data_IF_714751953978
#
_entry.id   IF_714751953978
#
_cell.length_a   1.000
_cell.length_b   1.000
_cell.length_c   1.000
_cell.angle_alpha   90.00
_cell.angle_beta   90.00
_cell.angle_gamma   90.00
#
_symmetry.space_group_name_H-M   'P 1'
#
loop_
_entity.id
_entity.type
_entity.pdbx_description
1 polymer ?
#
# COMPACT_ATOMS: atom_id res chain seq x y z
N UNK A 1 68.24 38.42 4.11
CA UNK A 1 68.65 37.16 5.11
C UNK A 1 67.18 36.25 5.36
N UNK A 2 66.41 35.23 4.29
CA UNK A 2 66.77 33.84 4.77
C UNK A 2 65.86 33.26 5.74
N UNK A 3 64.98 32.63 5.79
CA UNK A 3 64.14 31.64 6.47
C UNK A 3 63.69 30.90 7.79
N UNK A 4 62.85 30.71 8.56
CA UNK A 4 62.82 29.66 8.79
C UNK A 4 61.52 29.20 9.32
N UNK A 5 60.50 28.29 8.63
CA UNK A 5 59.69 27.51 9.70
C UNK A 5 58.37 27.71 10.77
N UNK A 6 57.12 27.16 11.16
CA UNK A 6 56.53 25.99 10.02
C UNK A 6 55.09 26.43 9.75
N UNK A 7 53.67 26.01 9.22
CA UNK A 7 53.33 25.37 8.76
C UNK A 7 52.70 24.64 10.18
N UNK A 8 51.65 24.23 9.73
CA UNK A 8 50.52 23.26 10.33
C UNK A 8 50.03 22.71 11.25
N UNK A 9 49.11 23.31 12.05
CA UNK A 9 47.78 22.38 12.74
C UNK A 9 46.97 22.86 13.52
N UNK A 10 45.35 23.02 13.71
CA UNK A 10 44.43 22.46 13.46
C UNK A 10 43.39 22.77 13.42
N UNK A 11 42.44 22.37 12.20
CA UNK A 11 40.95 22.47 12.63
C UNK A 11 40.00 21.63 13.41
N UNK A 12 39.63 22.77 14.35
CA UNK A 12 38.50 22.24 15.53
C UNK A 12 37.62 22.98 15.55
N UNK A 13 36.75 23.84 15.00
CA UNK A 13 35.66 24.76 15.30
C UNK A 13 34.88 23.63 15.77
N UNK A 14 34.24 23.23 17.06
CA UNK A 14 33.33 22.15 17.72
C UNK A 14 32.25 23.43 17.90
N UNK A 15 31.42 23.09 16.54
CA UNK A 15 29.72 23.68 16.69
C UNK A 15 29.03 22.40 17.24
N UNK A 16 29.45 22.44 18.66
CA UNK A 16 28.76 21.34 19.66
C UNK A 16 27.13 22.12 19.37
N UNK A 17 26.18 21.88 18.40
CA UNK A 17 24.89 22.37 18.69
C UNK A 17 23.90 21.56 19.85
N UNK A 18 23.84 23.06 20.70
CA UNK A 18 23.30 22.49 21.78
C UNK A 18 21.60 22.07 21.03
N UNK A 19 21.41 20.78 20.93
CA UNK A 19 19.89 21.01 20.98
C UNK A 19 19.16 20.96 22.10
N UNK A 20 18.48 21.67 22.17
CA UNK A 20 17.67 21.63 23.87
C UNK A 20 16.89 20.44 23.54
N UNK A 21 17.30 19.53 23.62
CA UNK A 21 15.99 18.67 24.14
C UNK A 21 14.88 19.48 24.95
N UNK A 22 13.66 19.58 24.79
CA UNK A 22 12.60 19.62 25.36
C UNK A 22 12.50 18.71 26.48
N UNK A 23 12.35 18.65 27.69
CA UNK A 23 12.03 17.34 28.29
C UNK A 23 11.32 17.42 28.73
N UNK A 24 9.88 16.06 27.75
CA UNK A 24 8.78 16.33 28.00
C UNK A 24 8.41 16.00 29.71
N UNK A 25 7.62 17.20 29.60
CA UNK A 25 6.73 17.42 31.14
C UNK A 25 5.73 16.18 30.84
N UNK A 26 5.87 15.11 31.91
CA UNK A 26 4.83 14.60 32.29
C UNK A 26 3.83 14.90 32.94
N UNK A 27 2.38 14.72 32.44
CA UNK A 27 1.23 14.84 33.17
C UNK A 27 0.61 13.90 33.73
N UNK A 28 -1.06 14.75 34.30
CA UNK A 28 -1.59 13.54 34.51
C UNK A 28 -3.22 13.47 33.78
N UNK A 29 -3.78 11.87 33.44
CA UNK A 29 -4.68 11.25 33.01
C UNK A 29 -5.51 11.28 33.69
N UNK A 30 -6.92 10.99 33.22
CA UNK A 30 -8.17 10.26 33.96
C UNK A 30 -7.82 9.20 33.42
N UNK A 31 -8.39 7.77 33.42
CA UNK A 31 -8.64 6.43 33.21
C UNK A 31 -9.47 5.96 33.67
N UNK A 32 -10.29 5.09 32.73
CA UNK A 32 -11.44 3.91 33.34
C UNK A 32 -11.02 2.44 33.50
N UNK A 33 -11.06 1.18 34.21
CA UNK A 33 -10.82 0.66 34.48
C UNK A 33 -11.57 -0.02 33.19
N UNK A 34 -10.51 -0.92 32.32
CA UNK A 34 -11.28 -1.20 31.35
C UNK A 34 -10.25 -0.84 29.76
N UNK A 35 -9.85 -0.07 30.27
CA UNK A 35 -8.84 1.12 29.25
C UNK A 35 -7.87 0.17 28.29
N UNK A 36 -7.35 -0.69 27.06
CA UNK A 36 -6.49 -1.28 26.47
C UNK A 36 -5.10 -0.68 27.19
N UNK A 37 -4.21 -1.24 27.30
CA UNK A 37 -2.78 -1.17 27.37
C UNK A 37 -1.96 -2.03 26.22
N UNK A 38 -1.23 -1.15 25.77
CA UNK A 38 -0.17 -1.88 24.71
C UNK A 38 1.14 -1.77 25.11
N UNK A 39 2.06 -2.66 24.68
CA UNK A 39 3.56 -2.71 24.67
C UNK A 39 4.22 -1.05 23.95
N UNK A 40 3.27 -0.70 23.03
CA UNK A 40 3.71 0.60 22.13
C UNK A 40 2.84 1.25 21.94
N UNK A 41 3.05 2.17 21.13
CA UNK A 41 2.23 3.25 20.59
C UNK A 41 1.86 2.87 19.64
N UNK A 42 0.22 2.00 19.97
CA UNK A 42 -0.47 1.87 18.81
C UNK A 42 -1.14 0.10 19.20
N UNK A 43 -2.01 0.18 18.66
CA UNK A 43 -3.20 -1.71 18.59
C UNK A 43 -2.33 -2.48 17.61
N UNK A 44 -1.12 -1.93 17.16
CA UNK A 44 -0.16 -2.90 16.42
C UNK A 44 0.81 -3.49 17.05
N UNK A 45 1.00 -3.43 18.41
CA UNK A 45 1.71 -3.68 19.28
C UNK A 45 1.05 -4.36 20.63
N UNK A 46 1.51 -5.68 21.16
CA UNK A 46 1.26 -6.48 21.57
C UNK A 46 0.22 -6.40 22.90
N UNK A 47 -0.95 -6.16 23.02
CA UNK A 47 -1.89 -6.06 24.00
C UNK A 47 -1.12 -6.65 25.49
N UNK A 48 -0.87 -5.59 26.37
CA UNK A 48 -0.23 -5.86 27.84
C UNK A 48 -1.49 -6.32 28.76
N UNK A 49 -2.58 -5.61 28.80
CA UNK A 49 -3.63 -5.54 30.18
C UNK A 49 -4.39 -4.28 29.92
N UNK A 50 -5.67 -4.81 30.45
CA UNK A 50 -6.46 -3.41 30.91
C UNK A 50 -5.93 -2.68 32.05
N UNK A 51 -6.71 -1.54 32.08
CA UNK A 51 -6.54 -0.85 32.99
C UNK A 51 -7.30 -1.32 34.16
N UNK A 52 -7.02 -1.73 35.51
CA UNK A 52 -7.29 -2.51 36.59
C UNK A 52 -8.51 -1.77 37.09
N UNK A 53 -8.34 -0.24 37.55
CA UNK A 53 -9.23 0.20 38.20
C UNK A 53 -9.51 1.76 37.85
N UNK A 54 -10.42 2.46 37.49
CA UNK A 54 -10.77 4.01 37.49
C UNK A 54 -9.94 4.40 38.32
N UNK A 55 -9.27 5.34 37.65
CA UNK A 55 -8.03 6.26 38.40
C UNK A 55 -6.93 7.46 37.81
N UNK A 56 -6.41 8.18 38.36
CA UNK A 56 -5.79 9.43 37.58
C UNK A 56 -4.03 8.70 37.55
N UNK A 57 -3.84 8.38 36.22
CA UNK A 57 -2.09 8.03 35.63
C UNK A 57 -1.58 9.18 35.12
N UNK A 58 -0.22 8.85 34.94
CA UNK A 58 1.05 9.88 35.13
C UNK A 58 1.32 9.25 33.23
N UNK A 59 1.15 9.98 32.48
CA UNK A 59 2.31 9.99 31.04
C UNK A 59 3.50 10.29 31.16
N UNK A 60 4.81 9.66 30.76
CA UNK A 60 5.88 9.96 30.56
C UNK A 60 6.47 10.25 29.41
N UNK A 61 5.77 9.50 28.45
CA UNK A 61 6.09 10.17 26.76
C UNK A 61 4.88 9.69 25.84
N UNK A 62 4.68 10.96 24.99
CA UNK A 62 3.77 10.14 23.79
C UNK A 62 4.69 10.19 22.87
N UNK A 63 3.82 9.62 21.86
CA UNK A 63 4.27 9.12 20.62
C UNK A 63 2.93 9.02 19.29
N UNK A 64 2.95 9.23 17.93
CA UNK A 64 1.74 9.18 17.65
C UNK A 64 2.03 7.65 16.77
N UNK A 65 1.06 6.93 17.09
CA UNK A 65 1.02 5.95 16.95
C UNK A 65 0.76 5.77 14.96
N UNK A 66 1.16 4.30 14.56
CA UNK A 66 0.68 4.23 13.09
C UNK A 66 -0.91 4.31 12.90
N UNK A 67 -1.60 4.15 13.26
CA UNK A 67 -2.86 4.59 13.51
C UNK A 67 -3.66 5.79 13.68
N UNK A 68 -2.81 6.91 13.55
CA UNK A 68 -2.84 8.09 13.48
C UNK A 68 -3.54 8.60 15.48
N UNK A 69 -3.05 7.92 16.17
CA UNK A 69 -3.80 8.17 17.43
C UNK A 69 -2.59 8.58 17.85
N UNK A 70 -2.87 9.62 18.98
CA UNK A 70 -1.55 10.04 20.60
C UNK A 70 -1.87 8.67 21.08
N UNK A 71 -0.66 8.59 21.51
CA UNK A 71 -0.43 7.57 22.60
C UNK A 71 0.17 7.67 23.69
N UNK A 72 0.22 7.79 24.92
CA UNK A 72 0.86 8.06 25.92
C UNK A 72 1.41 6.53 27.01
N UNK A 73 3.01 6.82 27.23
CA UNK A 73 3.56 5.64 27.95
C UNK A 73 3.16 6.09 29.31
N UNK A 74 2.82 4.75 30.01
CA UNK A 74 2.29 5.04 31.65
C UNK A 74 3.41 5.14 32.64
N UNK A 75 3.90 5.94 33.46
CA UNK A 75 5.25 6.03 34.24
C UNK A 75 5.14 4.62 35.12
N UNK A 76 3.71 3.77 35.08
CA UNK A 76 4.04 2.74 35.85
C UNK A 76 5.02 1.75 35.32
N UNK A 77 5.29 1.91 34.15
CA UNK A 77 5.79 1.09 33.01
C UNK A 77 5.05 -0.05 32.57
N UNK A 78 3.84 -0.47 32.55
CA UNK A 78 2.72 -0.96 32.46
C UNK A 78 2.38 -1.17 30.92
N UNK A 79 2.59 0.12 30.33
CA UNK A 79 2.53 0.30 28.45
C UNK A 79 2.02 1.73 28.26
N UNK A 80 1.33 1.63 27.17
CA UNK A 80 0.85 2.51 26.21
C UNK A 80 -0.51 2.79 26.37
N UNK A 81 -0.82 3.79 26.55
CA UNK A 81 -2.74 4.10 26.13
C UNK A 81 -3.06 5.27 25.21
N UNK A 82 -3.97 5.08 24.23
CA UNK A 82 -4.70 5.83 23.37
C UNK A 82 -5.10 6.81 24.61
N UNK A 83 -4.49 8.11 24.39
CA UNK A 83 -5.02 9.33 24.33
C UNK A 83 -5.79 10.15 23.89
N UNK A 84 -5.79 10.42 22.47
CA UNK A 84 -6.45 10.86 21.33
C UNK A 84 -7.97 9.97 20.77
N UNK A 85 -8.95 10.06 20.65
CA UNK A 85 -9.89 9.15 19.61
C UNK A 85 -10.29 7.71 20.94
N UNK A 86 -10.64 7.26 19.88
CA UNK A 86 -10.95 5.55 20.68
C UNK A 86 -10.40 5.04 20.16
N UNK A 87 -9.17 4.01 19.73
CA UNK A 87 -8.13 3.32 19.81
C UNK A 87 -9.44 1.78 19.44
N UNK A 88 -10.51 2.01 19.85
CA UNK A 88 -11.83 0.99 19.44
C UNK A 88 -12.77 1.66 18.17
N UNK A 89 -12.65 2.84 18.16
CA UNK A 89 -13.74 3.51 16.90
C UNK A 89 -12.83 3.63 15.91
N UNK A 90 -12.99 2.33 14.55
CA UNK A 90 -12.27 2.19 13.63
C UNK A 90 -12.13 0.41 13.88
N UNK A 91 -11.97 0.14 15.10
CA UNK A 91 -12.32 -1.67 14.90
C UNK A 91 -13.53 -1.72 14.72
N UNK A 92 -13.57 -2.16 13.38
CA UNK A 92 -14.99 -2.89 13.33
C UNK A 92 -14.75 -4.30 14.60
N UNK A 93 -15.84 -4.53 15.36
CA UNK A 93 -15.85 -5.30 16.49
C UNK A 93 -15.29 -6.62 16.06
N UNK A 94 -14.89 -7.03 15.09
CA UNK A 94 -14.41 -8.42 14.40
C UNK A 94 -12.91 -8.61 14.28
N UNK A 95 -12.22 -7.01 14.47
CA UNK A 95 -10.63 -7.06 14.51
C UNK A 95 -10.38 -7.66 15.40
N UNK A 96 -9.14 -8.51 15.80
CA UNK A 96 -8.37 -9.32 14.88
C UNK A 96 -8.61 -10.10 14.14
N UNK A 97 -9.06 -10.64 12.82
CA UNK A 97 -9.47 -11.64 12.21
C UNK A 97 -8.58 -12.10 10.78
N UNK A 98 -8.42 -13.46 10.19
CA UNK A 98 -7.80 -14.18 9.41
C UNK A 98 -8.00 -14.20 8.03
N UNK A 99 -7.74 -13.72 6.82
CA UNK A 99 -8.31 -13.58 5.65
C UNK A 99 -7.42 -14.25 4.45
N UNK A 100 -7.67 -14.94 3.83
CA UNK A 100 -7.30 -15.33 2.09
C UNK A 100 -6.93 -13.80 1.51
N UNK A 101 -5.45 -13.52 1.54
CA UNK A 101 -5.25 -12.39 0.47
C UNK A 101 -4.44 -12.71 -0.48
N UNK A 102 -4.46 -12.54 -2.03
CA UNK A 102 -3.61 -12.96 -2.95
C UNK A 102 -2.35 -12.73 -3.30
N UNK A 103 -1.38 -13.05 -3.77
CA UNK A 103 0.02 -12.41 -4.12
C UNK A 103 -0.34 -11.07 -4.93
N UNK A 104 -1.10 -10.45 -5.33
CA UNK A 104 -1.09 -9.67 -6.46
C UNK A 104 -1.71 -7.99 -5.80
N UNK A 105 -2.42 -8.61 -4.51
CA UNK A 105 -3.36 -7.71 -3.76
C UNK A 105 -2.17 -6.51 -3.25
N UNK A 106 -2.65 -4.86 -3.87
CA UNK A 106 -1.90 -3.98 -3.73
C UNK A 106 -1.35 -3.59 -2.24
N UNK A 107 -0.37 -3.18 -1.79
CA UNK A 107 -0.15 -2.80 -0.14
C UNK A 107 -0.14 -1.80 -0.03
N UNK A 108 -0.77 -0.39 0.32
CA UNK A 108 -0.71 1.40 0.42
C UNK A 108 -0.27 1.41 1.93
N UNK A 109 0.64 2.87 2.18
CA UNK A 109 0.50 2.80 3.40
C UNK A 109 -0.39 3.89 4.04
N UNK A 110 -1.24 3.83 3.71
CA UNK A 110 -3.05 4.27 4.15
C UNK A 110 -4.09 3.76 3.91
N UNK A 111 -4.82 4.03 4.41
CA UNK A 111 -6.67 3.14 4.10
C UNK A 111 -7.11 3.89 3.02
N UNK A 112 -6.51 4.25 1.83
CA UNK A 112 -7.23 5.06 0.51
C UNK A 112 -6.23 4.87 -0.48
N UNK A 113 -6.63 4.98 -1.73
CA UNK A 113 -6.32 5.43 -3.12
C UNK A 113 -5.22 6.72 -2.69
N UNK A 114 -5.18 7.43 -2.05
CA UNK A 114 -4.93 8.69 -1.60
C UNK A 114 -3.05 8.45 -1.17
N UNK A 115 -3.03 7.25 -0.85
CA UNK A 115 -1.83 7.03 0.47
C UNK A 115 -0.96 6.14 -1.03
N UNK A 116 0.43 6.33 -0.72
CA UNK A 116 1.49 5.43 -1.36
C UNK A 116 1.06 4.20 -1.85
N UNK A 117 1.60 3.85 -2.89
CA UNK A 117 1.41 2.31 -3.00
C UNK A 117 2.76 2.14 -2.80
N UNK A 118 3.02 0.51 -1.99
CA UNK A 118 4.28 0.55 -1.31
C UNK A 118 4.89 -1.05 -2.59
N UNK A 119 3.55 -1.77 -2.77
CA UNK A 119 4.36 -3.42 -3.54
C UNK A 119 3.10 -3.93 -3.45
N UNK A 120 2.67 -5.20 -3.59
CA UNK A 120 2.32 -6.39 -4.05
C UNK A 120 2.50 -6.74 -2.59
N UNK A 121 1.14 -7.87 -1.96
CA UNK A 121 1.65 -8.39 -0.66
C UNK A 121 2.71 -9.43 -1.29
N UNK A 122 2.68 -10.37 -2.57
CA UNK A 122 3.74 -10.78 -3.08
C UNK A 122 3.65 -12.62 -2.55
N UNK A 123 3.17 -12.88 -2.24
CA UNK A 123 2.96 -14.22 -1.75
C UNK A 123 1.03 -14.84 -1.29
N UNK A 124 0.72 -15.36 -2.02
CA UNK A 124 -1.12 -15.85 -1.59
C UNK A 124 -0.71 -16.79 0.27
N UNK A 125 -1.97 -16.04 0.46
CA UNK A 125 -2.04 -16.84 1.75
C UNK A 125 -2.49 -16.23 3.09
N UNK A 126 -2.84 -16.67 4.19
CA UNK A 126 -3.46 -16.43 4.83
C UNK A 126 -3.06 -14.93 6.17
N UNK A 127 -3.52 -14.18 5.92
CA UNK A 127 -3.37 -12.63 6.50
C UNK A 127 -3.52 -11.96 7.75
N UNK A 128 -3.08 -11.73 8.87
CA UNK A 128 -4.17 -10.80 10.27
C UNK A 128 -4.07 -9.89 9.58
N UNK A 129 -5.62 -9.67 9.63
CA UNK A 129 -6.26 -8.03 9.85
C UNK A 129 -6.49 -7.38 11.21
N UNK A 130 -5.51 -6.50 11.23
CA UNK A 130 -5.85 -5.88 13.19
C UNK A 130 -6.82 -4.76 12.79
N UNK A 131 -7.01 -3.74 12.01
CA UNK A 131 -8.14 -2.57 12.31
C UNK A 131 -8.07 -2.33 10.49
N UNK A 132 -9.40 -2.01 10.74
CA UNK A 132 -10.42 -1.82 9.51
C UNK A 132 -10.37 -0.53 9.13
N UNK A 133 -10.58 0.39 7.78
CA UNK A 133 -11.24 1.92 7.71
C UNK A 133 -11.71 1.97 6.28
N UNK A 134 -12.59 2.88 6.63
CA UNK A 134 -13.26 3.37 5.29
C UNK A 134 -12.17 4.46 4.69
N UNK A 135 -12.34 4.54 3.06
CA UNK A 135 -11.72 5.46 2.28
C UNK A 135 -13.34 6.61 2.37
N UNK A 136 -12.99 7.63 1.55
CA UNK A 136 -14.37 8.76 1.33
C UNK A 136 -15.02 8.20 0.26
N UNK A 137 -14.73 6.86 -0.53
CA UNK A 137 -15.38 6.45 -1.74
C UNK A 137 -16.26 5.29 -1.31
N UNK A 138 -15.96 5.25 0.54
CA UNK A 138 -16.86 4.09 1.28
C UNK A 138 -16.21 2.50 1.21
N UNK A 139 -15.02 2.65 0.88
CA UNK A 139 -14.10 1.15 0.62
C UNK A 139 -13.72 0.86 1.76
N UNK A 140 -13.61 -0.82 2.29
CA UNK A 140 -12.89 -0.91 3.01
C UNK A 140 -11.53 -1.30 3.42
N UNK A 141 -10.82 -0.87 3.83
CA UNK A 141 -8.99 -1.27 3.80
C UNK A 141 -8.74 -2.03 5.29
N UNK A 142 -8.09 -3.45 5.05
CA UNK A 142 -7.49 -3.70 6.12
C UNK A 142 -5.88 -3.48 6.26
N UNK A 143 -5.73 -3.47 7.52
CA UNK A 143 -4.25 -2.84 8.30
C UNK A 143 -3.77 -4.50 8.31
N UNK A 144 -2.47 -4.66 7.69
CA UNK A 144 -2.05 -5.92 8.09
C UNK A 144 -0.73 -6.30 9.52
N UNK A 145 -1.25 -7.19 10.19
CA UNK A 145 -0.64 -7.38 11.30
C UNK A 145 0.97 -7.60 11.01
N UNK A 146 1.05 -7.31 10.19
CA UNK A 146 2.98 -7.70 9.54
C UNK A 146 3.61 -6.04 9.64
N UNK A 147 2.78 -5.30 9.65
CA UNK A 147 3.10 -3.69 9.66
C UNK A 147 3.42 -3.64 8.16
N UNK A 148 3.15 -4.32 6.95
CA UNK A 148 3.41 -4.07 5.75
C UNK A 148 2.78 -2.94 4.91
N UNK A 149 1.42 -2.71 5.59
CA UNK A 149 0.77 -1.47 4.95
C UNK A 149 -0.89 -1.68 5.06
N UNK A 150 -1.62 -1.41 3.97
CA UNK A 150 -2.91 -1.37 4.32
C UNK A 150 -3.45 -1.92 3.17
N UNK A 151 -4.45 -3.14 2.53
CA UNK A 151 -4.73 -3.56 1.75
C UNK A 151 -6.13 -3.13 1.34
N UNK A 152 -6.63 -3.29 -0.19
CA UNK A 152 -8.11 -2.67 0.02
C UNK A 152 -9.05 -3.86 -0.22
N UNK A 153 -9.60 -4.39 0.99
CA UNK A 153 -10.46 -5.33 0.86
C UNK A 153 -11.93 -5.42 0.08
N UNK A 154 -12.46 -4.35 0.13
CA UNK A 154 -13.35 -3.98 -1.09
C UNK A 154 -12.97 -4.61 -2.54
N UNK A 155 -11.56 -4.27 -2.70
CA UNK A 155 -11.41 -4.36 -4.46
C UNK A 155 -10.90 -6.50 -4.11
N UNK A 156 -10.34 -6.51 -3.16
CA UNK A 156 -10.67 -8.23 -3.39
C UNK A 156 -11.57 -8.95 -3.58
N UNK A 157 -13.02 -8.31 -2.66
CA UNK A 157 -14.39 -9.26 -3.18
C UNK A 157 -14.47 -8.45 -4.48
N UNK A 158 -13.94 -7.43 -4.94
CA UNK A 158 -14.64 -7.16 -6.89
C UNK A 158 -14.21 -8.00 -7.51
N UNK A 159 -12.63 -8.31 -6.85
CA UNK A 159 -11.60 -8.76 -8.06
C UNK A 159 -12.35 -10.21 -8.71
N UNK A 160 -13.48 -10.67 -7.70
CA UNK A 160 -14.07 -12.24 -8.44
C UNK A 160 -15.01 -12.39 -9.64
N UNK A 161 -15.69 -10.65 -9.39
CA UNK A 161 -16.49 -10.46 -10.36
C UNK A 161 -15.77 -9.93 -11.87
N UNK A 162 -14.91 -9.63 -11.67
CA UNK A 162 -13.82 -8.82 -12.96
C UNK A 162 -13.38 -10.03 -13.47
N UNK A 163 -13.51 -9.71 -14.97
CA UNK A 163 -13.02 -11.01 -16.39
C UNK A 163 -11.90 -11.10 -16.06
N UNK A 164 -11.16 -10.24 -16.01
CA UNK A 164 -9.19 -10.11 -15.59
C UNK A 164 -9.12 -9.12 -14.63
N UNK A 165 -8.08 -9.31 -14.05
CA UNK A 165 -7.50 -8.19 -12.84
C UNK A 165 -5.98 -7.93 -13.51
N UNK A 166 -5.58 -6.91 -13.45
CA UNK A 166 -4.58 -6.18 -14.01
C UNK A 166 -3.89 -5.71 -12.59
N UNK A 167 -2.48 -5.97 -11.98
CA UNK A 167 -1.89 -5.40 -11.27
C UNK A 167 -0.04 -5.35 -11.51
N UNK A 168 0.66 -4.77 -10.39
CA UNK A 168 1.96 -4.70 -10.65
C UNK A 168 2.34 -6.66 -10.65
N UNK A 169 2.88 -7.33 -11.33
CA UNK A 169 3.53 -8.00 -11.32
C UNK A 169 4.02 -8.65 -9.59
N UNK A 170 3.65 -9.60 -9.15
CA UNK A 170 4.06 -10.17 -7.96
C UNK A 170 5.01 -11.30 -7.95
N UNK A 171 6.12 -11.28 -6.26
CA UNK A 171 7.07 -12.01 -6.91
C UNK A 171 6.96 -13.40 -6.76
N UNK A 172 5.82 -14.20 -6.60
CA UNK A 172 5.35 -15.15 -6.40
C UNK A 172 4.77 -15.87 -7.98
N UNK A 173 4.41 -14.97 -8.76
CA UNK A 173 3.82 -14.95 -10.02
C UNK A 173 5.41 -15.13 -11.41
N UNK A 174 6.42 -13.73 -10.62
CA UNK A 174 7.40 -13.99 -10.65
C UNK A 174 8.62 -14.52 -10.94
N UNK A 175 8.57 -16.00 -9.81
CA UNK A 175 9.16 -17.15 -9.73
C UNK A 175 9.06 -17.78 -10.15
N UNK A 176 7.78 -18.19 -10.16
CA UNK A 176 7.01 -19.45 -10.68
C UNK A 176 7.38 -19.54 -12.24
N UNK A 177 7.43 -18.90 -12.73
CA UNK A 177 7.88 -19.04 -14.12
C UNK A 177 6.69 -19.25 -15.05
N UNK A 178 5.56 -19.46 -14.74
CA UNK A 178 4.01 -19.89 -15.34
C UNK A 178 3.11 -19.23 -16.22
N UNK A 179 3.99 -17.68 -16.77
CA UNK A 179 3.49 -16.60 -17.42
C UNK A 179 3.32 -16.53 -18.95
N UNK A 180 3.10 -16.27 -19.83
CA UNK A 180 3.62 -15.34 -20.97
C UNK A 180 4.39 -14.30 -20.82
N UNK A 181 5.67 -14.25 -20.89
CA UNK A 181 6.24 -13.04 -20.82
C UNK A 181 5.90 -12.26 -22.20
N UNK A 182 5.91 -10.80 -22.33
CA UNK A 182 6.14 -9.89 -23.29
C UNK A 182 6.67 -8.86 -22.31
N UNK A 183 7.53 -7.98 -23.85
CA UNK A 183 8.58 -7.18 -23.63
C UNK A 183 8.04 -6.32 -24.66
N UNK A 184 7.46 -5.05 -24.18
CA UNK A 184 7.10 -4.40 -24.71
C UNK A 184 7.55 -2.47 -24.39
N UNK A 185 8.38 -2.28 -24.83
CA UNK A 185 9.36 -0.66 -24.85
C UNK A 185 10.08 -0.58 -23.10
N UNK A 186 10.39 -1.75 -23.48
CA UNK A 186 11.96 -1.78 -21.95
C UNK A 186 12.48 -0.55 -22.11
N UNK A 187 12.49 -0.18 -21.20
CA UNK A 187 13.74 1.07 -20.30
C UNK A 187 14.59 0.52 -18.82
N UNK A 188 15.42 1.21 -18.24
CA UNK A 188 15.71 1.18 -16.81
C UNK A 188 14.62 1.26 -16.05
N UNK A 189 13.42 1.99 -16.34
CA UNK A 189 11.96 2.30 -15.40
C UNK A 189 11.13 1.30 -15.81
N UNK A 190 11.44 -0.18 -16.16
CA UNK A 190 10.23 -0.24 -17.02
C UNK A 190 9.94 -0.96 -15.49
N UNK A 191 8.43 -1.58 -15.80
CA UNK A 191 7.56 -2.13 -14.66
C UNK A 191 6.83 -2.85 -15.45
N UNK A 192 6.75 -4.36 -14.51
CA UNK A 192 6.08 -5.76 -14.76
C UNK A 192 4.73 -5.58 -14.27
N UNK A 193 3.72 -5.42 -15.22
CA UNK A 193 2.38 -5.70 -15.56
C UNK A 193 1.63 -7.00 -15.45
N UNK A 194 0.95 -7.91 -14.55
CA UNK A 194 0.47 -9.13 -14.32
C UNK A 194 -1.51 -8.86 -14.78
N UNK A 195 -1.83 -9.37 -15.88
CA UNK A 195 -3.16 -9.53 -16.45
C UNK A 195 -3.08 -10.88 -15.84
N UNK A 196 -3.96 -11.28 -15.11
CA UNK A 196 -5.17 -12.65 -14.76
C UNK A 196 -6.51 -12.65 -15.45
N UNK A 197 -6.91 -13.94 -15.89
CA UNK A 197 -7.94 -13.42 -16.45
C UNK A 197 -9.08 -14.56 -15.29
N UNK A 198 -10.29 -14.32 -14.76
CA UNK A 198 -10.83 -15.27 -13.95
C UNK A 198 -11.33 -16.61 -14.70
N UNK A 199 -11.75 -16.31 -16.03
CA UNK A 199 -11.98 -16.86 -16.98
C UNK A 199 -11.36 -16.78 -18.18
N UNK A 200 -11.49 -17.67 -19.05
CA UNK A 200 -10.82 -17.67 -19.98
C UNK A 200 -11.22 -16.52 -21.31
N UNK A 201 -10.61 -15.94 -21.59
CA UNK A 201 -10.78 -14.47 -22.36
C UNK A 201 -10.22 -14.28 -23.77
N UNK A 202 -11.07 -14.08 -25.08
CA UNK A 202 -10.73 -14.41 -26.24
C UNK A 202 -10.23 -12.82 -27.13
N UNK A 203 -9.69 -13.33 -27.79
CA UNK A 203 -9.27 -11.49 -28.88
C UNK A 203 -8.68 -10.77 -28.02
N UNK A 204 -7.58 -11.09 -27.11
CA UNK A 204 -6.55 -10.16 -26.15
C UNK A 204 -5.89 -9.43 -27.19
N UNK A 205 -5.98 -8.18 -26.65
CA UNK A 205 -4.91 -6.93 -27.13
C UNK A 205 -4.66 -5.93 -26.45
N UNK A 206 -2.98 -5.47 -26.46
CA UNK A 206 -2.77 -4.87 -25.24
C UNK A 206 -1.61 -3.65 -26.21
N UNK A 207 -2.90 -2.23 -25.87
CA UNK A 207 -2.53 -1.61 -27.14
C UNK A 207 -1.73 -0.04 -26.19
N UNK A 208 -1.38 0.17 -26.88
CA UNK A 208 0.09 1.84 -26.36
C UNK A 208 -1.26 2.80 -26.42
N UNK A 209 -1.53 3.82 -26.17
CA UNK A 209 -2.47 5.02 -25.94
C UNK A 209 -1.50 6.20 -26.21
N UNK A 210 -1.85 7.10 -27.37
CA UNK A 210 -1.90 8.61 -26.76
C UNK A 210 -2.85 9.50 -26.60
N UNK A 211 -2.72 10.50 -26.00
CA UNK A 211 -3.82 11.34 -25.98
C UNK A 211 -3.93 12.75 -26.57
N UNK A 212 -4.30 12.50 -27.25
CA UNK A 212 -5.08 13.45 -28.50
C UNK A 212 -5.69 15.25 -28.13
N UNK A 213 -6.03 15.35 -26.95
CA UNK A 213 -6.18 16.20 -25.89
C UNK A 213 -7.54 16.34 -25.31
N UNK A 214 -8.25 15.17 -25.92
CA UNK A 214 -10.05 15.19 -25.57
C UNK A 214 -9.91 13.60 -25.15
N UNK A 215 -9.51 12.59 -25.92
CA UNK A 215 -9.40 11.45 -25.75
C UNK A 215 -8.15 10.58 -26.06
N UNK A 216 -8.46 9.27 -25.17
CA UNK A 216 -7.63 8.11 -26.12
C UNK A 216 -7.59 7.50 -27.04
N UNK A 217 -6.19 7.30 -27.61
CA UNK A 217 -6.42 6.79 -29.46
C UNK A 217 -5.35 5.70 -28.81
N UNK A 218 -5.76 4.83 -29.50
CA UNK A 218 -4.68 3.73 -29.68
C UNK A 218 -3.44 3.69 -30.89
N UNK A 219 -2.55 4.14 -30.39
CA UNK A 219 -1.27 4.42 -30.66
C UNK A 219 -0.79 3.30 -31.86
N UNK A 220 -0.50 2.17 -31.13
CA UNK A 220 0.48 0.83 -31.24
C UNK A 220 -0.30 -0.36 -30.82
N UNK A 221 -0.31 -1.47 -31.34
CA UNK A 221 -0.63 -2.89 -30.65
C UNK A 221 0.73 -3.17 -30.46
N UNK A 222 0.75 -3.53 -29.17
CA UNK A 222 2.01 -4.16 -28.46
C UNK A 222 1.94 -5.68 -28.51
N UNK A 223 1.06 -5.69 -28.14
CA UNK A 223 0.62 -7.27 -28.28
C UNK A 223 -0.50 -8.08 -28.66
N UNK A 224 -1.12 -9.33 -29.59
CA UNK A 224 -2.36 -9.87 -29.04
C UNK A 224 -2.25 -11.20 -28.65
N UNK A 225 -3.12 -12.08 -28.79
CA UNK A 225 -3.61 -13.45 -28.75
C UNK A 225 -5.15 -13.79 -29.02
N UNK A 226 -4.57 -14.97 -29.12
CA UNK A 226 -6.16 -15.47 -29.55
C UNK A 226 -6.99 -15.78 -27.96
N UNK A 227 -6.27 -15.93 -27.32
CA UNK A 227 -7.12 -16.68 -25.79
C UNK A 227 -6.20 -16.18 -24.88
N UNK A 228 -6.27 -15.21 -23.30
CA UNK A 228 -5.66 -15.67 -22.29
C UNK A 228 -6.53 -16.37 -21.36
N UNK A 229 -5.67 -17.65 -20.70
CA UNK A 229 -6.71 -18.88 -19.88
C UNK A 229 -5.92 -18.40 -18.44
N UNK A 230 -7.09 -18.76 -17.71
CA UNK A 230 -6.96 -18.29 -15.94
C UNK A 230 -5.67 -18.89 -15.09
N UNK A 231 -5.24 -19.78 -15.79
CA UNK A 231 -4.30 -20.56 -15.41
C UNK A 231 -3.03 -20.48 -16.25
N UNK A 232 -2.94 -19.53 -16.70
CA UNK A 232 -1.56 -18.71 -17.44
C UNK A 232 -1.34 -17.34 -18.19
N UNK A 233 -1.41 -16.77 -16.91
CA UNK A 233 -1.51 -14.91 -16.91
C UNK A 233 -0.45 -14.32 -17.89
N UNK A 234 -0.59 -13.04 -18.09
CA UNK A 234 0.30 -12.50 -18.97
C UNK A 234 1.12 -11.08 -17.85
N UNK A 235 2.49 -11.29 -17.91
CA UNK A 235 3.56 -10.84 -17.45
C UNK A 235 3.83 -9.99 -18.77
N UNK A 236 3.66 -8.50 -18.70
CA UNK A 236 3.74 -7.25 -19.67
C UNK A 236 4.48 -6.54 -19.29
N UNK A 237 5.99 -6.37 -19.90
CA UNK A 237 7.00 -5.69 -18.99
C UNK A 237 6.51 -4.13 -20.04
N UNK A 238 6.38 -3.12 -19.46
CA UNK A 238 5.77 -1.60 -19.77
C UNK A 238 6.87 -0.55 -19.30
N UNK A 239 7.10 0.73 -20.19
CA UNK A 239 7.68 1.82 -19.29
C UNK A 239 6.26 2.86 -19.21
N UNK A 240 6.07 3.40 -18.37
CA UNK A 240 4.94 4.75 -17.89
C UNK A 240 6.04 5.70 -18.60
N UNK A 241 5.99 6.53 -19.21
CA UNK A 241 6.89 8.29 -19.61
C UNK A 241 5.78 9.28 -18.99
N UNK A 242 5.62 8.86 -17.43
CA UNK A 242 4.94 9.90 -16.93
C UNK A 242 3.83 9.90 -16.48
N UNK A 243 2.74 10.62 -16.40
CA UNK A 243 1.55 10.73 -15.62
C UNK A 243 0.16 10.61 -17.12
N UNK A 244 1.15 10.80 -18.01
CA UNK A 244 0.29 10.85 -19.84
C UNK A 244 0.37 9.96 -20.20
N UNK A 245 0.62 8.33 -20.00
CA UNK A 245 1.17 7.23 -20.56
C UNK A 245 0.02 6.23 -20.15
N UNK A 246 -0.74 5.53 -21.44
CA UNK A 246 -1.77 4.85 -20.88
C UNK A 246 -1.87 3.69 -21.90
N UNK A 247 -2.40 2.13 -21.59
CA UNK A 247 -2.13 1.48 -22.17
C UNK A 247 -3.72 1.10 -22.08
N UNK A 248 -4.10 0.45 -23.46
CA UNK A 248 -5.52 -0.02 -23.37
C UNK A 248 -5.16 -2.05 -23.61
N UNK A 249 -6.09 -2.65 -22.82
CA UNK A 249 -6.50 -4.08 -22.52
C UNK A 249 -7.88 -4.34 -23.40
N UNK A 250 -7.99 -4.62 -24.40
CA UNK A 250 -9.02 -4.98 -24.92
C UNK A 250 -9.04 -6.51 -25.33
N UNK A 251 -10.36 -7.28 -25.08
CA UNK A 251 -10.98 -8.44 -25.12
C UNK A 251 -12.09 -8.63 -24.92
N UNK A 252 -12.43 -9.90 -25.32
CA UNK A 252 -13.92 -11.03 -25.48
C UNK A 252 -14.18 -11.75 -23.82
N UNK A 253 -14.71 -11.33 -23.11
CA UNK A 253 -15.34 -11.77 -22.10
C UNK A 253 -15.94 -13.36 -21.96
N UNK A 254 -16.26 -14.40 -20.85
CA UNK A 254 -16.67 -15.30 -20.89
C UNK A 254 -17.87 -15.76 -22.05
N UNK A 255 -18.80 -14.22 -21.91
CA UNK A 255 -20.50 -14.06 -22.39
C UNK A 255 -19.78 -13.78 -24.25
N UNK A 256 -18.90 -13.22 -24.49
CA UNK A 256 -18.26 -12.99 -25.93
C UNK A 256 -18.82 -10.94 -25.74
N UNK A 257 -19.04 -10.76 -24.86
CA UNK A 257 -18.70 -9.14 -24.89
C UNK A 257 -17.40 -8.64 -24.76
N UNK A 258 -17.27 -7.64 -25.82
CA UNK A 258 -16.02 -6.92 -26.10
C UNK A 258 -15.69 -6.20 -24.71
N UNK A 259 -14.51 -5.97 -23.97
CA UNK A 259 -14.60 -5.27 -22.93
C UNK A 259 -13.33 -4.58 -23.00
N UNK A 260 -12.94 -3.33 -22.75
CA UNK A 260 -11.83 -2.60 -22.60
C UNK A 260 -11.62 -1.86 -21.81
N UNK A 261 -10.31 -2.05 -21.28
CA UNK A 261 -9.92 -1.32 -19.92
C UNK A 261 -8.60 -0.58 -19.95
N UNK A 262 -8.66 0.82 -19.64
CA UNK A 262 -7.80 1.90 -19.51
C UNK A 262 -6.61 1.14 -18.27
N UNK A 263 -5.12 1.32 -18.72
CA UNK A 263 -4.15 1.14 -17.03
C UNK A 263 -3.12 2.30 -17.53
N UNK A 264 -3.08 2.82 -16.19
CA UNK A 264 -2.30 4.03 -16.08
C UNK A 264 -1.74 3.88 -14.83
N UNK A 265 -0.36 4.53 -14.81
CA UNK A 265 0.19 4.62 -13.35
C UNK A 265 -0.32 5.84 -12.81
N UNK A 266 -0.46 6.17 -11.71
CA UNK A 266 -1.22 7.63 -11.13
C UNK A 266 0.12 8.08 -10.34
N UNK A 267 0.21 9.57 -11.05
CA UNK A 267 1.24 10.43 -10.68
C UNK A 267 0.78 10.73 -8.96
N UNK A 268 -0.01 10.47 -8.75
CA UNK A 268 -0.44 10.61 -7.00
C UNK A 268 0.01 9.49 -6.17
N UNK A 269 0.14 8.75 -6.17
CA UNK A 269 0.66 7.41 -5.50
C UNK A 269 1.41 6.08 -5.72
N UNK A 270 1.92 6.07 -7.39
CA UNK A 270 2.49 5.05 -8.00
C UNK A 270 1.58 3.86 -8.11
N UNK A 271 0.20 3.78 -7.37
CA UNK A 271 -0.53 2.51 -7.78
C UNK A 271 -0.94 2.35 -9.29
N UNK A 272 -1.34 1.43 -9.82
CA UNK A 272 -2.10 1.23 -11.54
C UNK A 272 -3.57 1.52 -11.16
N UNK A 273 -3.81 2.81 -11.70
CA UNK A 273 -5.58 3.15 -12.28
C UNK A 273 -5.80 2.13 -13.13
N UNK A 274 -7.06 1.25 -12.97
CA UNK A 274 -7.34 0.28 -14.18
C UNK A 274 -9.06 0.63 -14.47
N UNK A 275 -9.59 1.22 -15.46
CA UNK A 275 -10.77 1.72 -15.38
C UNK A 275 -11.27 1.03 -16.94
N UNK A 276 -12.85 0.82 -16.63
CA UNK A 276 -13.74 0.48 -17.96
C UNK A 276 -13.69 1.26 -18.70
N UNK A 277 -13.62 1.34 -19.96
CA UNK A 277 -13.72 2.20 -20.77
C UNK A 277 -15.22 1.24 -21.21
N UNK A 278 -16.06 1.85 -21.26
CA UNK A 278 -17.40 1.82 -22.53
C UNK A 278 -16.55 2.14 -23.69
N UNK A 279 -16.84 1.44 -24.78
CA UNK A 279 -16.74 1.51 -26.36
C UNK A 279 -17.80 2.42 -26.77
N UNK A 280 -18.35 3.73 -27.03
CA UNK A 280 -19.09 4.25 -27.77
C UNK A 280 -18.97 4.17 -29.33
#
# INVERSE_FOLDING_TARGET
MKKLFACLLTFLILISSLSAFSEFASYRVQLSAGTPIYKGPGIIFDYSKDVSVDGVYTIVEEDMGEDWLLWGRLKSGAGWVCLSGDPTQGLNANVPYTMSIPAWASIFEGPGYDYVYKKPVGEDGVYTIILESYDEDGRIWGRLKSGAGWVCLTSLEEAYFQPVIVSFADDELLKSGDYIFRSADPSEYSVKIAVRANNTVKNLRFESLSYEGEFWKTDKTLYSARTLRANRPLVIEVTFWGDMTGFALGFKDENGEERQYLIFLSGRNGSLEVIESVME
#
